data_IF_476434565879
#
_entry.id   IF_476434565879
#
_cell.length_a   1.000
_cell.length_b   1.000
_cell.length_c   1.000
_cell.angle_alpha   90.00
_cell.angle_beta   90.00
_cell.angle_gamma   90.00
#
_symmetry.space_group_name_H-M   'P 1'
#
loop_
_entity.id
_entity.type
_entity.pdbx_description
1 polymer ?
#
# COMPACT_ATOMS: atom_id res chain seq x y z
N UNK A 1 27.47 19.19 -55.39
CA UNK A 1 25.93 18.68 -55.32
C UNK A 1 25.89 18.35 -53.57
N UNK A 2 25.14 19.37 -53.09
CA UNK A 2 24.89 18.77 -51.84
C UNK A 2 23.18 17.81 -51.23
N UNK A 3 23.32 16.87 -51.08
CA UNK A 3 22.48 16.00 -50.15
C UNK A 3 22.30 16.15 -49.22
N UNK A 4 21.02 17.39 -48.84
CA UNK A 4 20.01 16.82 -47.55
C UNK A 4 19.17 16.10 -47.53
N UNK A 5 19.65 14.86 -46.25
CA UNK A 5 18.60 13.84 -46.12
C UNK A 5 17.77 14.65 -44.84
N UNK A 6 16.43 14.30 -44.93
CA UNK A 6 15.35 14.88 -44.48
C UNK A 6 15.72 14.41 -42.72
N UNK A 7 15.27 15.36 -41.70
CA UNK A 7 15.44 14.73 -40.41
C UNK A 7 14.38 14.22 -40.02
N UNK A 8 14.21 12.97 -40.00
CA UNK A 8 13.07 12.02 -39.51
C UNK A 8 12.65 12.53 -37.96
N UNK A 9 11.82 13.50 -38.05
CA UNK A 9 10.96 13.25 -36.55
C UNK A 9 10.84 12.38 -36.20
N UNK A 10 11.47 11.28 -35.17
CA UNK A 10 10.98 10.00 -34.28
C UNK A 10 9.89 10.45 -33.38
N UNK A 11 8.68 10.91 -33.64
CA UNK A 11 7.69 11.32 -32.23
C UNK A 11 7.45 9.86 -31.46
N UNK A 12 8.28 10.13 -30.16
CA UNK A 12 7.84 9.25 -29.59
C UNK A 12 7.01 9.61 -28.53
N UNK A 13 5.77 8.49 -29.27
CA UNK A 13 4.60 8.62 -28.46
C UNK A 13 4.43 7.77 -26.90
N UNK A 14 4.69 8.79 -25.90
CA UNK A 14 4.48 8.88 -24.93
C UNK A 14 3.44 8.06 -24.64
N UNK A 15 2.96 6.81 -24.68
CA UNK A 15 1.69 5.92 -24.05
C UNK A 15 1.92 6.32 -22.98
N UNK A 16 1.34 7.28 -22.16
CA UNK A 16 1.18 7.91 -21.05
C UNK A 16 0.14 6.72 -20.17
N UNK A 17 0.62 5.21 -20.25
CA UNK A 17 -0.01 3.95 -19.29
C UNK A 17 0.00 4.73 -17.93
N UNK A 18 -0.52 5.49 -16.98
CA UNK A 18 -0.51 5.80 -16.07
C UNK A 18 -0.16 4.59 -15.09
N UNK A 19 0.88 5.55 -14.14
CA UNK A 19 1.34 4.17 -13.29
C UNK A 19 0.69 4.38 -11.79
N UNK A 20 0.30 3.40 -11.47
CA UNK A 20 0.18 3.06 -9.95
C UNK A 20 1.39 3.03 -9.16
N UNK A 21 1.85 4.52 -8.42
CA UNK A 21 3.22 4.52 -7.36
C UNK A 21 2.65 4.62 -6.01
N UNK A 22 2.10 3.79 -5.46
CA UNK A 22 1.46 3.66 -4.02
C UNK A 22 2.52 3.10 -3.06
N UNK A 23 2.83 3.83 -1.87
CA UNK A 23 3.54 3.84 -0.93
C UNK A 23 2.40 3.90 0.31
N UNK A 24 3.30 2.86 1.58
CA UNK A 24 2.44 2.45 2.86
C UNK A 24 3.71 3.16 4.01
N UNK A 25 3.44 4.08 4.90
CA UNK A 25 4.40 4.11 6.05
C UNK A 25 3.78 4.28 7.84
N UNK A 26 4.52 3.73 8.11
CA UNK A 26 4.25 3.66 9.92
C UNK A 26 4.71 5.03 10.36
N UNK A 27 4.40 5.58 11.52
CA UNK A 27 5.11 6.70 12.03
C UNK A 27 6.14 6.12 13.12
N UNK A 28 6.63 5.29 13.21
CA UNK A 28 7.91 4.82 13.96
C UNK A 28 8.20 3.20 13.70
N UNK A 29 9.29 3.38 14.18
CA UNK A 29 10.36 1.81 14.20
C UNK A 29 10.58 0.75 14.94
N UNK A 30 9.95 1.28 15.99
CA UNK A 30 9.21 0.52 17.23
C UNK A 30 7.68 0.43 18.30
N UNK A 31 7.22 -0.57 18.58
CA UNK A 31 6.07 0.03 19.23
C UNK A 31 5.90 -0.99 20.25
N UNK A 32 4.81 -0.83 21.10
CA UNK A 32 4.65 -1.77 22.66
C UNK A 32 3.26 -2.46 21.78
N UNK A 33 2.88 -3.74 22.32
CA UNK A 33 1.79 -4.03 22.45
C UNK A 33 0.77 -3.28 22.76
N UNK A 34 -0.20 -3.17 22.12
CA UNK A 34 -2.12 -2.18 22.51
C UNK A 34 -1.45 -0.94 21.76
N UNK A 35 -0.03 -0.08 21.30
CA UNK A 35 0.21 0.93 20.84
C UNK A 35 -0.78 1.00 19.81
N UNK A 36 -0.84 2.09 19.23
CA UNK A 36 -1.66 2.89 18.36
C UNK A 36 -0.95 3.40 17.01
N UNK A 37 -0.27 2.70 16.03
CA UNK A 37 0.09 3.25 15.11
C UNK A 37 -0.13 4.14 13.99
N UNK A 38 0.45 4.72 13.88
CA UNK A 38 -0.26 5.88 12.59
C UNK A 38 0.16 5.61 11.37
N UNK A 39 -0.83 5.37 9.81
CA UNK A 39 -0.39 4.96 9.12
C UNK A 39 -0.53 6.60 8.06
N UNK A 40 -0.04 6.39 7.29
CA UNK A 40 0.12 6.82 5.92
C UNK A 40 0.41 6.50 4.32
N UNK A 41 -1.08 6.34 3.78
CA UNK A 41 -0.86 6.00 2.74
C UNK A 41 -0.77 7.44 1.86
N UNK A 42 0.19 6.94 0.44
CA UNK A 42 0.58 7.92 -0.23
C UNK A 42 0.54 7.62 -1.47
N UNK A 43 -0.21 7.92 -2.39
CA UNK A 43 -0.22 7.72 -3.97
C UNK A 43 0.96 9.36 -4.81
N UNK A 44 1.88 8.73 -5.10
CA UNK A 44 2.86 9.60 -6.05
C UNK A 44 2.57 9.38 -7.42
N UNK A 45 1.69 8.28 -7.60
CA UNK A 45 1.16 7.98 -9.24
C UNK A 45 0.37 8.77 -9.82
N UNK A 46 0.25 8.36 -11.03
CA UNK A 46 -0.50 9.56 -11.71
C UNK A 46 -1.85 8.91 -12.05
N UNK A 47 -2.37 8.30 -11.41
CA UNK A 47 -3.65 7.61 -11.70
C UNK A 47 -4.04 7.45 -9.55
N UNK A 48 -5.52 7.68 -9.97
CA UNK A 48 -6.65 7.31 -8.39
C UNK A 48 -6.33 5.75 -8.55
N UNK A 49 -6.27 5.36 -7.07
CA UNK A 49 -6.40 4.47 -6.16
C UNK A 49 -7.92 4.21 -5.49
N UNK A 50 -8.36 2.81 -5.17
CA UNK A 50 -9.18 2.54 -4.36
C UNK A 50 -8.44 1.92 -3.14
N UNK A 51 -8.88 2.63 -1.58
CA UNK A 51 -8.20 2.07 -0.72
C UNK A 51 -9.46 1.89 0.68
N UNK A 52 -8.48 1.33 1.67
CA UNK A 52 -9.21 1.47 3.32
C UNK A 52 -8.46 0.74 3.82
N UNK A 53 -7.78 2.33 4.30
CA UNK A 53 -6.90 2.27 5.79
C UNK A 53 -7.69 1.11 7.22
N UNK A 54 -9.01 0.45 7.35
CA UNK A 54 -9.13 -0.47 8.35
C UNK A 54 -9.13 -1.61 7.61
N UNK A 55 -8.91 -2.20 6.53
CA UNK A 55 -8.43 -3.49 5.65
C UNK A 55 -7.20 -3.53 5.62
N UNK A 56 -6.13 -3.75 6.44
CA UNK A 56 -5.00 -3.90 6.73
C UNK A 56 -4.55 -5.67 6.99
N UNK A 57 -3.15 -5.88 6.84
CA UNK A 57 -2.56 -7.00 7.21
C UNK A 57 -1.70 -6.47 8.00
N UNK A 58 -1.31 -7.36 9.42
CA UNK A 58 -0.40 -6.97 10.22
C UNK A 58 0.36 -8.21 9.88
N UNK A 59 1.86 -7.80 9.50
CA UNK A 59 2.52 -9.62 9.02
C UNK A 59 3.53 -9.48 10.42
N UNK A 60 4.07 -10.61 10.88
CA UNK A 60 5.01 -10.99 11.91
C UNK A 60 6.18 -11.68 10.53
N UNK A 61 7.54 -11.40 10.68
CA UNK A 61 8.54 -11.98 10.56
C UNK A 61 8.74 -13.49 10.95
N UNK A 62 9.06 -14.33 10.58
CA UNK A 62 9.13 -15.71 11.10
C UNK A 62 10.09 -16.18 10.25
N UNK A 63 10.79 -17.84 10.46
CA UNK A 63 12.33 -17.85 9.78
C UNK A 63 12.09 -17.91 7.95
N UNK A 64 10.82 -18.78 8.00
CA UNK A 64 10.51 -18.64 6.21
C UNK A 64 10.15 -17.95 5.63
N UNK A 65 9.76 -16.83 6.52
CA UNK A 65 8.56 -15.89 5.70
C UNK A 65 8.04 -14.42 6.26
N UNK A 66 6.58 -13.65 6.36
CA UNK A 66 5.80 -13.50 7.04
C UNK A 66 4.89 -14.08 6.72
N UNK A 67 4.54 -14.10 8.12
CA UNK A 67 2.79 -15.05 8.63
C UNK A 67 2.03 -13.75 9.49
N UNK A 68 0.77 -13.63 8.70
CA UNK A 68 -0.03 -13.02 9.56
C UNK A 68 -0.89 -12.91 10.82
N UNK A 69 -0.67 -12.03 11.36
CA UNK A 69 -1.24 -11.69 12.71
C UNK A 69 -2.38 -11.07 12.66
N UNK A 70 -3.43 -11.82 13.24
CA UNK A 70 -4.50 -11.05 13.63
C UNK A 70 -4.84 -10.15 14.51
N UNK A 71 -5.23 -8.69 14.13
CA UNK A 71 -5.02 -7.56 14.61
C UNK A 71 -6.52 -6.60 15.08
N UNK A 72 -7.93 -7.51 14.21
CA UNK A 72 -8.84 -7.13 14.90
C UNK A 72 -9.62 -8.00 15.93
N UNK A 73 -10.22 -7.30 17.17
CA UNK A 73 -10.42 -8.20 18.29
C UNK A 73 -12.21 -8.79 17.69
N UNK A 74 -12.59 -10.35 18.22
CA UNK A 74 -13.66 -10.70 18.07
C UNK A 74 -14.76 -9.92 17.99
N UNK A 75 -14.71 -8.61 18.45
CA UNK A 75 -16.47 -7.60 18.55
C UNK A 75 -15.75 -6.51 17.38
N UNK A 76 -14.16 -6.24 17.49
CA UNK A 76 -14.55 -5.29 15.98
C UNK A 76 -14.67 -5.58 14.68
N UNK A 77 -15.18 -4.74 14.20
CA UNK A 77 -15.92 -4.85 12.33
C UNK A 77 -14.71 -3.63 11.79
N UNK A 78 -14.50 -4.01 10.86
CA UNK A 78 -14.12 -3.19 9.84
C UNK A 78 -15.18 -2.86 8.85
N UNK A 79 -15.22 -1.67 8.75
CA UNK A 79 -16.48 -1.49 7.86
C UNK A 79 -15.68 -2.08 5.92
N UNK A 80 -16.60 -2.43 4.85
CA UNK A 80 -15.95 -2.27 3.97
C UNK A 80 -16.19 -1.52 2.53
N UNK A 81 -16.11 0.05 3.44
CA UNK A 81 -15.98 1.29 2.70
C UNK A 81 -14.71 1.39 1.75
N UNK A 82 -15.18 1.43 0.24
CA UNK A 82 -13.91 1.81 -0.54
C UNK A 82 -13.81 3.34 -0.56
N UNK A 83 -12.91 4.17 -0.06
CA UNK A 83 -12.11 5.53 -0.67
C UNK A 83 -11.70 5.58 -1.72
N UNK A 84 -11.71 6.40 -2.45
CA UNK A 84 -10.44 7.10 -3.57
C UNK A 84 -9.63 7.76 -2.74
N UNK A 85 -8.11 7.24 -3.35
CA UNK A 85 -7.00 8.43 -3.24
C UNK A 85 -6.18 8.65 -4.52
N UNK A 86 -6.72 9.87 -4.83
CA UNK A 86 -6.32 10.98 -6.10
C UNK A 86 -4.75 10.41 -6.38
N UNK A 87 -4.47 11.10 -7.10
CA UNK A 87 -2.80 11.02 -8.26
C UNK A 87 -2.38 12.28 -6.74
N UNK A 88 -1.14 12.11 -6.68
CA UNK A 88 -0.14 12.97 -5.74
C UNK A 88 -1.15 13.22 -4.36
N UNK A 89 -1.96 12.24 -3.94
CA UNK A 89 -2.71 12.82 -2.79
C UNK A 89 -2.18 11.74 -1.08
N UNK A 90 -2.65 12.01 -0.08
CA UNK A 90 -2.23 11.01 0.75
C UNK A 90 -3.50 11.09 1.85
N UNK A 91 -3.78 9.73 2.62
CA UNK A 91 -4.79 9.16 3.24
C UNK A 91 -3.97 9.10 4.69
N UNK A 92 -4.46 9.48 5.63
CA UNK A 92 -4.25 8.78 6.96
C UNK A 92 -4.89 8.03 7.78
N UNK A 93 -4.71 6.69 8.25
CA UNK A 93 -5.30 5.93 9.40
C UNK A 93 -4.67 5.96 10.43
N UNK A 94 -5.45 4.93 11.37
CA UNK A 94 -4.77 4.37 12.98
C UNK A 94 -5.36 3.07 12.76
N UNK A 95 -4.30 2.28 13.25
CA UNK A 95 -4.11 0.69 13.49
C UNK A 95 -3.82 0.13 14.90
N UNK A 96 -4.93 -0.07 15.91
CA UNK A 96 -4.73 -0.44 17.23
C UNK A 96 -3.99 -1.80 17.31
N UNK A 97 -2.85 -1.96 17.45
CA UNK A 97 -2.28 -2.98 17.75
C UNK A 97 -2.51 -3.92 18.76
N UNK A 98 -3.03 -5.67 18.97
CA UNK A 98 -2.92 -6.68 19.87
C UNK A 98 -2.25 -6.17 20.94
N UNK A 99 -3.38 -6.19 22.49
CA UNK A 99 -2.51 -6.00 23.59
C UNK A 99 -1.59 -6.90 24.05
N UNK A 100 -1.60 -8.34 23.13
CA UNK A 100 -0.43 -9.56 23.36
C UNK A 100 -0.01 -9.55 21.47
N UNK A 101 1.19 -9.25 21.39
CA UNK A 101 1.81 -9.67 20.18
C UNK A 101 3.68 -10.15 21.12
N UNK A 102 3.86 -11.10 20.85
CA UNK A 102 5.63 -11.69 20.83
C UNK A 102 6.27 -10.33 20.56
N UNK A 103 7.50 -10.10 20.56
CA UNK A 103 8.41 -9.47 20.00
C UNK A 103 8.87 -10.26 19.39
N UNK A 104 9.35 -8.48 18.54
CA UNK A 104 9.77 -9.22 16.79
C UNK A 104 9.70 -8.58 15.92
N UNK A 105 9.78 -8.55 14.65
CA UNK A 105 9.95 -7.46 13.21
C UNK A 105 8.54 -7.94 12.84
N UNK A 106 7.61 -6.76 12.61
CA UNK A 106 6.19 -7.02 11.86
C UNK A 106 6.38 -5.24 10.91
N UNK A 107 5.35 -5.59 9.82
CA UNK A 107 4.85 -4.51 8.87
C UNK A 107 3.21 -4.96 8.91
N UNK A 108 2.59 -3.80 7.88
CA UNK A 108 1.49 -3.53 7.95
C UNK A 108 1.42 -3.95 6.53
N UNK A 109 0.35 -4.60 5.68
CA UNK A 109 0.75 -4.81 4.44
C UNK A 109 -1.16 -4.13 4.31
N UNK A 110 -1.66 -3.34 2.89
CA UNK A 110 -2.48 -2.87 2.26
C UNK A 110 -2.70 -3.22 0.58
N UNK A 111 -3.83 -3.53 0.43
CA UNK A 111 -4.37 -3.99 -0.88
C UNK A 111 -4.47 -3.08 -1.60
N UNK A 112 -3.89 -2.28 -2.29
CA UNK A 112 -4.89 -0.97 -2.98
C UNK A 112 -5.56 -1.84 -4.55
N UNK A 113 -6.68 -0.80 -4.61
CA UNK A 113 -7.38 -1.18 -5.66
C UNK A 113 -7.36 -0.42 -6.82
N UNK A 114 -6.71 -0.80 -8.00
CA UNK A 114 -5.79 0.08 -8.86
C UNK A 114 -6.76 0.56 -9.97
N UNK A 115 -7.89 0.48 -9.29
CA UNK A 115 -9.59 0.65 -10.56
C UNK A 115 -9.49 -0.18 -11.57
N UNK A 116 -8.96 -0.99 -12.55
CA UNK A 116 -8.40 -1.52 -13.39
C UNK A 116 -9.28 -3.23 -13.19
N UNK A 117 -9.77 -3.69 -14.01
CA UNK A 117 -10.09 -5.26 -14.23
C UNK A 117 -9.39 -6.38 -15.00
N UNK A 118 -9.01 -7.32 -14.75
CA UNK A 118 -8.38 -8.62 -15.26
C UNK A 118 -8.99 -8.70 -16.64
N UNK A 119 -8.56 -9.81 -17.30
CA UNK A 119 -9.60 -10.36 -18.62
C UNK A 119 -10.91 -11.07 -18.23
N UNK A 120 -11.09 -11.27 -16.82
CA UNK A 120 -12.51 -11.95 -16.37
C UNK A 120 -13.13 -10.79 -15.25
N UNK A 121 -12.82 -9.67 -15.38
CA UNK A 121 -13.49 -8.78 -14.81
C UNK A 121 -13.50 -8.40 -13.38
N UNK A 122 -12.26 -9.04 -12.46
CA UNK A 122 -11.81 -9.11 -11.41
C UNK A 122 -11.17 -7.72 -11.07
N UNK A 123 -11.25 -6.65 -9.98
CA UNK A 123 -10.32 -5.65 -9.82
C UNK A 123 -9.02 -6.38 -9.42
N UNK A 124 -8.22 -6.06 -9.77
CA UNK A 124 -6.86 -5.82 -9.89
C UNK A 124 -6.49 -5.01 -8.47
N UNK A 125 -5.70 -5.95 -7.95
CA UNK A 125 -5.37 -5.34 -6.50
C UNK A 125 -4.03 -5.38 -6.50
N UNK A 126 -3.07 -4.26 -6.10
CA UNK A 126 -1.58 -4.30 -5.50
C UNK A 126 -1.31 -4.53 -4.45
N UNK A 127 -0.09 -5.58 -3.62
CA UNK A 127 0.09 -5.03 -2.20
C UNK A 127 0.86 -4.05 -1.73
N UNK A 128 0.89 -2.93 -1.24
CA UNK A 128 1.38 -1.93 -0.78
C UNK A 128 2.18 -1.87 0.46
N UNK A 129 3.38 -2.17 1.08
CA UNK A 129 3.99 -2.81 2.30
C UNK A 129 4.69 -1.24 3.00
N UNK A 130 4.46 -1.36 4.56
CA UNK A 130 5.00 -0.40 5.11
C UNK A 130 6.35 -0.70 5.48
N UNK A 131 7.38 0.40 6.01
CA UNK A 131 7.98 -0.09 6.73
C UNK A 131 8.13 -1.34 8.05
N UNK A 132 9.35 -1.78 7.63
CA UNK A 132 9.20 -2.73 9.36
C UNK A 132 9.24 -2.06 10.27
N UNK A 133 8.85 -2.51 11.37
CA UNK A 133 8.72 -2.08 12.88
C UNK A 133 8.91 -3.11 13.74
N UNK A 134 9.51 -3.10 15.02
CA UNK A 134 10.22 -3.94 16.26
C UNK A 134 8.24 -3.77 17.08
N UNK A 135 8.33 -4.74 17.64
CA UNK A 135 7.70 -4.67 18.77
C UNK A 135 8.68 -5.63 19.85
N UNK A 136 8.45 -4.50 20.57
CA UNK A 136 9.43 -4.49 22.51
C UNK A 136 8.49 -4.74 23.07
N UNK A 137 9.12 -5.77 24.46
CA UNK A 137 8.31 -5.70 25.45
C UNK A 137 8.09 -4.94 26.73
#
# INVERSE_FOLDING_TARGET
MRLTVPLMALTTLLVACGEVEVSLSTDATAYRSGDTVQLELRNEGTREVGYNLCDVRVERREDTGWSHTPHLGETEACQAIQHTLKASARAQGTLRLPSELAAGEYRIVHDVDTRETDSQGRAVQEPVISNSFLIEQ
#
